data_IF_971921055101
#
_entry.id   IF_971921055101
#
_cell.length_a   1.000
_cell.length_b   1.000
_cell.length_c   1.000
_cell.angle_alpha   90.00
_cell.angle_beta   90.00
_cell.angle_gamma   90.00
#
_symmetry.space_group_name_H-M   'P 1'
#
loop_
_entity.id
_entity.type
_entity.pdbx_description
1 polymer ?
#
# COMPACT_ATOMS: atom_id res chain seq x y z
N UNK A 1 -17.28 -0.37 -17.51
CA UNK A 1 -17.39 -1.46 -16.51
C UNK A 1 -16.02 -1.72 -15.91
N UNK A 2 -15.91 -1.85 -14.77
CA UNK A 2 -14.40 -1.85 -13.97
C UNK A 2 -14.04 -3.28 -13.99
N UNK A 3 -13.34 -4.37 -14.15
CA UNK A 3 -12.95 -5.64 -13.84
C UNK A 3 -12.82 -5.58 -12.68
N UNK A 4 -13.32 -6.64 -11.94
CA UNK A 4 -13.03 -6.91 -10.39
C UNK A 4 -12.27 -8.41 -10.24
N UNK A 5 -11.10 -8.84 -10.17
CA UNK A 5 -10.53 -9.81 -9.99
C UNK A 5 -10.56 -10.70 -9.06
N UNK A 6 -10.31 -11.94 -9.13
CA UNK A 6 -10.44 -13.15 -8.00
C UNK A 6 -8.84 -13.06 -7.80
N UNK A 7 -8.49 -13.32 -6.38
CA UNK A 7 -7.71 -13.18 -5.52
C UNK A 7 -6.56 -14.07 -5.79
N UNK A 8 -6.57 -15.26 -6.60
CA UNK A 8 -6.45 -16.24 -7.48
C UNK A 8 -5.45 -15.52 -8.97
N UNK A 9 -6.45 -14.75 -9.80
CA UNK A 9 -5.85 -13.88 -10.56
C UNK A 9 -5.20 -12.86 -10.20
N UNK A 10 -5.41 -12.11 -9.42
CA UNK A 10 -4.56 -11.01 -8.57
C UNK A 10 -3.05 -12.13 -8.35
N UNK A 11 -3.11 -12.88 -8.08
CA UNK A 11 -1.55 -13.74 -7.27
C UNK A 11 -1.03 -14.20 -8.61
N UNK A 12 -1.90 -14.69 -9.27
CA UNK A 12 -1.26 -14.72 -10.92
C UNK A 12 -0.75 -13.94 -12.00
N UNK A 13 -1.11 -12.44 -11.93
CA UNK A 13 -0.88 -11.67 -12.49
C UNK A 13 0.42 -11.04 -11.66
N UNK A 14 0.62 -10.72 -10.30
CA UNK A 14 1.60 -10.27 -9.54
C UNK A 14 3.04 -11.47 -9.75
N UNK A 15 2.42 -12.66 -9.77
CA UNK A 15 3.85 -13.65 -10.14
C UNK A 15 4.52 -13.18 -11.19
N UNK A 16 3.55 -13.26 -12.31
CA UNK A 16 3.89 -12.99 -13.70
C UNK A 16 5.08 -12.04 -13.97
N UNK A 17 4.38 -11.14 -13.42
CA UNK A 17 5.10 -9.63 -13.27
C UNK A 17 6.58 -9.40 -12.29
N UNK A 18 6.42 -10.22 -11.65
CA UNK A 18 7.51 -10.27 -10.83
C UNK A 18 8.58 -11.15 -11.63
N UNK A 19 8.35 -12.60 -12.24
CA UNK A 19 9.05 -13.31 -12.80
C UNK A 19 9.75 -12.56 -13.33
N UNK A 20 8.89 -11.23 -14.81
CA UNK A 20 9.35 -10.54 -15.94
C UNK A 20 10.65 -9.88 -15.55
N UNK A 21 10.99 -9.99 -13.97
CA UNK A 21 11.86 -8.34 -13.76
C UNK A 21 11.22 -7.02 -14.33
N UNK A 22 10.39 -7.16 -14.41
CA UNK A 22 10.16 -5.41 -14.79
C UNK A 22 9.74 -4.57 -13.62
N UNK A 23 9.67 -5.41 -12.74
CA UNK A 23 9.71 -4.48 -11.16
C UNK A 23 9.88 -5.64 -9.93
N UNK A 24 10.41 -4.81 -8.97
CA UNK A 24 10.72 -5.65 -7.32
C UNK A 24 9.06 -5.83 -6.77
N UNK A 25 8.88 -6.50 -5.80
CA UNK A 25 7.85 -6.53 -5.50
C UNK A 25 8.11 -5.61 -4.12
N UNK A 26 9.56 -4.66 -3.89
CA UNK A 26 9.52 -3.28 -3.21
C UNK A 26 8.75 -2.33 -4.06
N UNK A 27 8.87 -2.29 -4.95
CA UNK A 27 8.17 -1.32 -6.03
C UNK A 27 6.92 -1.76 -6.09
N UNK A 28 6.06 -2.68 -5.78
CA UNK A 28 4.68 -2.80 -6.07
C UNK A 28 4.11 -2.40 -4.57
N UNK A 29 4.81 -2.48 -3.34
CA UNK A 29 4.47 -2.40 -2.07
C UNK A 29 4.57 -0.81 -2.01
N UNK A 30 5.56 -0.24 -2.58
CA UNK A 30 5.82 0.96 -2.50
C UNK A 30 4.71 1.53 -3.90
N UNK A 31 4.29 1.41 -4.66
CA UNK A 31 3.17 2.09 -5.01
C UNK A 31 1.60 1.80 -5.03
N UNK A 32 1.65 0.80 -3.68
CA UNK A 32 -0.08 -0.04 -2.96
C UNK A 32 0.34 1.61 -1.88
N UNK A 33 1.21 1.69 -1.15
CA UNK A 33 0.66 2.36 0.18
C UNK A 33 0.99 4.03 -0.86
N UNK A 34 2.10 4.29 -1.81
CA UNK A 34 1.71 5.62 -2.08
C UNK A 34 0.08 5.76 -2.82
N UNK A 35 -0.42 4.78 -2.99
CA UNK A 35 -2.00 4.95 -3.88
C UNK A 35 -3.37 4.95 -3.09
N UNK A 36 -2.66 4.64 -1.34
CA UNK A 36 -3.98 4.72 -0.42
C UNK A 36 -3.39 5.56 0.15
N UNK A 37 -2.31 6.42 0.47
CA UNK A 37 -2.15 7.74 1.32
C UNK A 37 -2.44 9.16 0.24
N UNK A 38 -2.77 8.61 -1.09
CA UNK A 38 -3.11 9.88 -2.08
C UNK A 38 -4.77 9.96 -2.05
N UNK A 39 -4.92 8.29 -2.22
CA UNK A 39 -6.90 8.52 -1.66
C UNK A 39 -6.77 8.76 -0.43
N UNK A 40 -6.40 8.99 0.45
CA UNK A 40 -6.94 9.58 1.73
C UNK A 40 -6.75 11.12 1.98
N UNK A 41 -5.72 11.75 1.07
CA UNK A 41 -5.67 13.00 0.74
C UNK A 41 -6.52 13.38 -0.13
N UNK A 42 -6.51 12.94 -1.51
CA UNK A 42 -7.73 12.75 -2.37
C UNK A 42 -9.59 13.50 -1.52
N UNK A 43 -9.74 12.38 -0.62
CA UNK A 43 -11.07 12.21 0.07
C UNK A 43 -10.78 13.11 1.34
N UNK A 44 -10.22 14.16 1.59
CA UNK A 44 -9.86 15.03 2.79
C UNK A 44 -9.65 14.56 3.86
N UNK A 45 -9.58 13.24 3.88
CA UNK A 45 -9.28 12.32 5.75
C UNK A 45 -7.83 12.53 6.35
N UNK A 46 -7.42 13.44 5.59
CA UNK A 46 -5.90 14.04 6.47
C UNK A 46 -6.45 14.31 7.53
N UNK A 47 -6.11 13.67 8.84
CA UNK A 47 -6.51 13.63 10.41
C UNK A 47 -4.87 14.38 10.81
N UNK A 48 -5.33 14.94 12.62
CA UNK A 48 -4.55 15.04 13.09
C UNK A 48 -3.24 13.68 13.33
N UNK A 49 -3.52 12.82 13.36
CA UNK A 49 -2.49 11.81 13.87
C UNK A 49 -2.81 10.14 13.14
N UNK A 50 -2.54 9.18 13.23
CA UNK A 50 -2.49 8.07 12.46
C UNK A 50 -2.33 6.70 12.80
N UNK A 51 -3.22 5.88 13.20
CA UNK A 51 -2.54 4.34 13.60
C UNK A 51 -2.44 3.45 12.23
N UNK A 52 -1.71 2.50 12.39
CA UNK A 52 -1.57 1.98 11.25
C UNK A 52 -1.40 0.78 11.56
N UNK A 53 -2.39 -0.36 11.36
CA UNK A 53 -2.68 -1.83 11.88
C UNK A 53 -1.76 -3.04 10.90
N UNK A 54 -0.85 -3.55 10.73
CA UNK A 54 0.34 -3.87 9.91
C UNK A 54 0.00 -5.50 10.88
N UNK A 55 -0.25 -6.38 9.87
CA UNK A 55 -0.18 -7.61 9.79
C UNK A 55 0.73 -7.85 8.98
N UNK A 56 1.52 -9.63 9.42
CA UNK A 56 2.49 -10.44 9.69
C UNK A 56 2.94 -10.83 7.07
N UNK A 57 2.15 -10.25 6.65
CA UNK A 57 1.59 -10.76 5.14
C UNK A 57 2.28 -9.24 4.55
N UNK A 58 2.16 -9.41 3.09
CA UNK A 58 2.49 -8.64 2.16
C UNK A 58 1.78 -7.19 2.39
N UNK A 59 0.65 -6.98 2.78
CA UNK A 59 -0.03 -5.79 3.46
C UNK A 59 0.10 -4.97 4.65
N UNK A 60 1.23 -5.72 5.57
CA UNK A 60 1.57 -5.40 6.58
C UNK A 60 2.84 -4.71 5.74
N UNK A 61 3.23 -4.88 5.46
CA UNK A 61 4.46 -4.06 4.26
C UNK A 61 3.72 -2.91 3.62
N UNK A 62 3.08 -3.32 3.22
CA UNK A 62 2.23 -2.00 3.15
C UNK A 62 1.54 -1.14 3.68
N UNK A 63 1.46 -1.23 4.84
CA UNK A 63 0.84 -0.70 6.03
C UNK A 63 2.58 0.19 6.64
N UNK A 64 3.40 -0.47 6.65
CA UNK A 64 4.58 0.19 6.96
C UNK A 64 5.15 1.22 5.91
N UNK A 65 4.96 1.17 4.81
CA UNK A 65 5.24 2.32 3.24
C UNK A 65 3.97 3.29 3.44
N UNK A 66 2.48 3.30 3.88
CA UNK A 66 1.93 4.31 4.22
C UNK A 66 2.07 5.00 5.41
N UNK A 67 2.58 4.31 6.65
CA UNK A 67 2.79 5.09 8.03
C UNK A 67 4.14 5.96 7.61
N UNK A 68 4.88 5.08 6.83
CA UNK A 68 6.23 6.50 6.97
C UNK A 68 6.12 7.49 5.66
N UNK A 69 5.00 7.25 4.73
CA UNK A 69 4.50 8.64 3.69
C UNK A 69 3.81 9.48 4.76
N UNK A 70 2.52 8.68 5.46
CA UNK A 70 2.15 9.91 6.12
C UNK A 70 2.55 10.61 7.67
N UNK A 71 4.06 9.96 7.59
CA UNK A 71 5.15 10.59 8.74
C UNK A 71 5.74 11.56 8.37
N UNK A 72 6.08 11.53 6.56
CA UNK A 72 6.81 12.59 5.60
C UNK A 72 5.69 13.81 5.56
N UNK A 73 4.36 13.69 5.34
CA UNK A 73 3.33 14.14 5.54
C UNK A 73 2.89 15.20 7.44
N UNK A 74 3.93 15.15 8.14
CA UNK A 74 3.95 15.71 9.12
C UNK A 74 2.96 15.05 10.24
N UNK A 75 1.96 14.47 10.20
CA UNK A 75 1.43 13.30 11.07
C UNK A 75 1.87 12.82 11.92
N UNK A 76 2.01 12.59 13.23
CA UNK A 76 2.52 11.31 14.50
C UNK A 76 1.43 9.86 14.07
N UNK A 77 2.46 9.37 13.64
CA UNK A 77 1.95 7.56 13.19
C UNK A 77 2.05 6.92 14.48
N UNK A 78 1.28 5.97 14.99
CA UNK A 78 1.53 4.99 15.44
C UNK A 78 1.30 3.30 14.52
N UNK A 79 2.47 2.10 14.77
CA UNK A 79 2.15 1.21 13.95
C UNK A 79 1.64 0.17 15.02
N UNK A 80 1.13 -0.83 14.57
CA UNK A 80 0.81 -2.00 15.53
C UNK A 80 0.71 -2.91 14.82
#
# INVERSE_FOLDING_TARGET
>A
MREVLHSAQMRAIEAAVLASGAVTGLTLMERAGAGVVAAIEAEGLLASAAVVLCGPGNNGGDGYVIARLLQRRGLPVTVL
#
